data_IF_016559974319
#
_entry.id   IF_016559974319
#
_cell.length_a   1.000
_cell.length_b   1.000
_cell.length_c   1.000
_cell.angle_alpha   90.00
_cell.angle_beta   90.00
_cell.angle_gamma   90.00
#
_symmetry.space_group_name_H-M   'P 1'
#
loop_
_entity.id
_entity.type
_entity.pdbx_description
1 polymer ?
#
# COMPACT_ATOMS: atom_id res chain seq x y z
N UNK A 1 -6.47 -41.96 -17.30
CA UNK A 1 -6.00 -40.80 -17.34
C UNK A 1 -6.32 -39.57 -16.81
N UNK A 2 -6.41 -38.93 -15.89
CA UNK A 2 -7.62 -38.02 -15.03
C UNK A 2 -6.65 -36.76 -15.65
N UNK A 3 -7.28 -35.69 -16.47
CA UNK A 3 -7.30 -34.37 -16.85
C UNK A 3 -7.40 -33.62 -15.88
N UNK A 4 -6.57 -33.16 -15.02
CA UNK A 4 -6.57 -32.12 -13.89
C UNK A 4 -7.47 -31.03 -14.61
N UNK A 5 -8.85 -30.63 -14.15
CA UNK A 5 -8.87 -29.13 -14.76
C UNK A 5 -8.35 -28.48 -14.12
N UNK A 6 -8.22 -27.07 -14.41
CA UNK A 6 -7.63 -25.63 -13.73
C UNK A 6 -8.11 -25.56 -12.69
N UNK A 7 -7.86 -25.47 -11.43
CA UNK A 7 -8.31 -24.90 -10.29
C UNK A 7 -8.95 -23.58 -10.93
N UNK A 8 -9.85 -22.88 -10.72
CA UNK A 8 -10.41 -21.57 -10.98
C UNK A 8 -9.26 -20.59 -9.31
N UNK A 9 -8.48 -19.94 -10.20
CA UNK A 9 -7.99 -18.78 -9.08
C UNK A 9 -8.79 -17.75 -8.66
N UNK A 10 -9.13 -18.04 -7.22
CA UNK A 10 -10.13 -16.71 -6.71
C UNK A 10 -9.59 -15.62 -7.15
N UNK A 11 -10.04 -14.46 -7.36
CA UNK A 11 -9.65 -13.28 -7.37
C UNK A 11 -9.11 -12.88 -6.05
N UNK A 12 -7.48 -11.88 -6.54
CA UNK A 12 -6.54 -11.74 -5.24
C UNK A 12 -7.63 -10.69 -4.17
N UNK A 13 -7.67 -10.34 -3.61
CA UNK A 13 -8.28 -9.15 -3.06
C UNK A 13 -7.76 -7.67 -3.23
N UNK A 14 -8.42 -6.77 -3.37
CA UNK A 14 -7.40 -5.36 -3.93
C UNK A 14 -6.61 -5.49 -2.37
N UNK A 15 -5.55 -4.68 -2.94
CA UNK A 15 -4.49 -4.19 -2.16
C UNK A 15 -4.70 -2.70 -1.38
N UNK A 16 -5.16 -2.68 -0.25
CA UNK A 16 -5.19 -1.15 -0.08
C UNK A 16 -4.37 -0.65 0.65
N UNK A 17 -3.11 -1.17 0.89
CA UNK A 17 -2.27 -0.41 1.54
C UNK A 17 -2.34 0.92 0.76
N UNK A 18 -1.65 0.62 -0.46
CA UNK A 18 -1.32 2.07 -1.68
C UNK A 18 -2.37 3.05 -1.28
N UNK A 19 -3.79 2.80 -1.01
CA UNK A 19 -4.78 3.84 -1.13
C UNK A 19 -4.42 4.30 0.77
N UNK A 20 -4.35 3.80 1.60
CA UNK A 20 -3.94 3.61 2.78
C UNK A 20 -2.90 5.06 3.23
N UNK A 21 -1.99 4.78 2.61
CA UNK A 21 -0.90 5.35 2.64
C UNK A 21 -0.96 6.91 1.96
N UNK A 22 -1.58 6.54 0.58
CA UNK A 22 -2.09 8.40 0.37
C UNK A 22 -2.73 8.69 1.24
N UNK A 23 -3.61 8.36 1.71
CA UNK A 23 -5.25 8.54 2.43
C UNK A 23 -4.35 9.38 3.88
N UNK A 24 -3.26 8.69 4.51
CA UNK A 24 -2.11 9.26 5.64
C UNK A 24 -1.45 10.72 5.73
N UNK A 25 -1.24 10.36 4.05
CA UNK A 25 -0.01 11.79 3.61
C UNK A 25 -1.24 12.98 3.79
N UNK A 26 -2.59 12.50 3.02
CA UNK A 26 -3.10 14.18 2.44
C UNK A 26 -4.25 14.35 4.16
N UNK A 27 -4.44 13.38 4.90
CA UNK A 27 -4.72 13.55 6.00
C UNK A 27 -3.77 14.71 6.80
N UNK A 28 -2.67 14.32 6.84
CA UNK A 28 -1.40 14.98 7.50
C UNK A 28 -1.34 16.14 7.04
N UNK A 29 -1.26 16.47 5.49
CA UNK A 29 -1.52 17.46 4.90
C UNK A 29 -2.63 18.55 4.74
N UNK A 30 -4.05 18.22 4.81
CA UNK A 30 -5.17 18.86 4.80
C UNK A 30 -4.86 19.56 6.56
N UNK A 31 -4.55 18.57 7.96
CA UNK A 31 -3.94 19.12 9.23
C UNK A 31 -3.17 20.51 8.90
N UNK A 32 -1.92 20.70 8.30
CA UNK A 32 -1.11 21.30 7.96
C UNK A 32 -1.90 22.58 7.87
N UNK A 33 -2.53 22.72 6.18
CA UNK A 33 -3.62 23.59 5.98
C UNK A 33 -4.41 23.99 7.07
N UNK A 34 -5.43 23.36 7.26
CA UNK A 34 -6.25 24.03 8.84
C UNK A 34 -5.62 24.92 9.68
N UNK A 35 -4.08 24.19 10.38
CA UNK A 35 -3.68 24.75 11.02
C UNK A 35 -2.91 26.32 11.08
N UNK A 36 -2.13 25.84 9.90
CA UNK A 36 -1.16 27.16 9.87
C UNK A 36 -1.81 28.11 8.47
N UNK A 37 -3.28 28.11 7.72
CA UNK A 37 -4.10 29.01 6.93
C UNK A 37 -2.77 28.97 5.74
N UNK A 38 -2.49 27.95 5.36
CA UNK A 38 -1.70 27.59 4.22
C UNK A 38 -0.38 28.34 4.06
N UNK A 39 0.31 28.64 5.34
CA UNK A 39 2.04 29.04 5.17
C UNK A 39 2.57 28.35 5.76
N UNK A 40 2.23 27.22 6.12
CA UNK A 40 2.91 26.20 7.56
C UNK A 40 4.40 25.57 6.64
N UNK A 41 4.47 25.26 5.38
CA UNK A 41 5.70 25.10 4.61
C UNK A 41 6.74 26.19 5.26
N UNK A 42 6.32 27.56 5.03
CA UNK A 42 7.28 28.89 5.28
C UNK A 42 7.38 28.55 6.36
N UNK A 43 6.62 28.54 7.69
CA UNK A 43 7.13 28.18 8.79
C UNK A 43 8.11 27.26 9.12
N UNK A 44 7.77 26.17 9.00
CA UNK A 44 8.51 25.13 8.74
C UNK A 44 10.20 25.44 8.60
N UNK A 45 10.21 25.75 7.39
CA UNK A 45 11.37 26.01 6.59
C UNK A 45 12.39 27.00 7.32
N UNK A 46 11.45 28.09 8.24
CA UNK A 46 12.23 28.56 9.24
C UNK A 46 12.90 28.76 10.13
N UNK A 47 11.83 27.78 10.80
CA UNK A 47 12.38 26.78 12.16
C UNK A 47 13.56 25.99 12.15
N UNK A 48 14.32 25.10 11.10
CA UNK A 48 15.38 24.21 11.03
C UNK A 48 15.02 22.99 10.65
N UNK A 49 13.66 23.09 10.42
CA UNK A 49 13.18 21.92 10.65
C UNK A 49 12.60 20.85 9.21
N UNK A 50 13.42 21.09 8.12
CA UNK A 50 12.77 20.93 6.72
C UNK A 50 13.11 19.46 6.35
N UNK A 51 14.03 18.47 7.33
CA UNK A 51 13.64 16.86 7.34
C UNK A 51 12.77 16.24 7.61
N UNK A 52 11.70 16.95 8.68
CA UNK A 52 10.51 16.32 8.58
C UNK A 52 9.32 16.29 7.72
N UNK A 53 9.23 16.72 6.77
CA UNK A 53 9.02 17.12 5.32
C UNK A 53 8.84 15.54 4.53
N UNK A 54 10.14 15.07 5.34
CA UNK A 54 10.57 13.49 4.65
C UNK A 54 10.53 12.60 5.96
N UNK A 55 10.70 12.83 6.68
CA UNK A 55 10.55 11.68 7.81
C UNK A 55 9.23 11.10 8.19
N UNK A 56 8.33 12.35 8.13
CA UNK A 56 6.78 12.31 8.76
C UNK A 56 6.11 11.04 7.12
N UNK A 57 6.36 11.19 5.89
CA UNK A 57 5.54 10.35 5.35
C UNK A 57 6.18 9.10 5.27
N UNK A 58 7.67 8.78 5.54
CA UNK A 58 7.81 7.75 5.65
C UNK A 58 7.46 6.91 7.29
N UNK A 59 7.38 7.38 8.18
CA UNK A 59 6.80 7.03 9.59
C UNK A 59 5.40 6.36 8.71
N UNK A 60 4.51 7.47 8.45
CA UNK A 60 3.32 6.88 7.53
C UNK A 60 3.05 5.67 7.24
N UNK A 61 4.12 5.71 5.89
CA UNK A 61 4.49 4.46 5.03
C UNK A 61 4.48 3.42 5.69
N UNK A 62 5.34 3.14 6.71
CA UNK A 62 5.76 2.05 7.92
C UNK A 62 4.57 1.66 8.76
N UNK A 63 3.91 2.79 9.40
CA UNK A 63 2.72 2.26 10.26
C UNK A 63 1.51 1.80 9.39
N UNK A 64 1.48 2.10 8.03
CA UNK A 64 0.36 1.98 7.20
C UNK A 64 0.57 0.44 6.34
N UNK A 65 2.01 0.24 6.14
CA UNK A 65 2.46 -1.44 5.83
C UNK A 65 2.51 -2.00 6.59
N UNK A 66 2.27 -1.99 7.79
CA UNK A 66 2.30 -2.97 9.52
C UNK A 66 0.75 -3.11 9.59
N UNK A 67 -0.34 -2.00 9.57
CA UNK A 67 -1.72 -2.03 10.12
C UNK A 67 -2.93 -2.62 8.85
N UNK A 68 -1.72 -2.71 7.60
CA UNK A 68 -2.70 -3.17 6.21
C UNK A 68 -2.33 -4.68 6.70
N UNK A 69 -1.26 -5.45 6.91
CA UNK A 69 -0.88 -6.13 7.66
C UNK A 69 -1.76 -7.18 8.40
N UNK A 70 -2.31 -6.50 9.47
CA UNK A 70 -2.79 -6.95 10.73
C UNK A 70 -4.63 -6.56 9.67
N UNK A 71 -5.06 -5.60 9.28
CA UNK A 71 -6.10 -5.43 8.52
C UNK A 71 -6.60 -6.78 7.60
N UNK A 72 -5.71 -7.16 7.15
CA UNK A 72 -5.74 -8.38 5.63
C UNK A 72 -6.55 -9.38 6.43
N UNK A 73 -6.41 -10.34 7.39
CA UNK A 73 -6.81 -11.25 8.63
C UNK A 73 -8.45 -10.85 8.82
N UNK A 74 -9.04 -9.60 9.21
CA UNK A 74 -9.87 -9.46 9.03
C UNK A 74 -11.17 -9.24 8.02
N UNK A 75 -11.57 -10.61 7.73
CA UNK A 75 -13.08 -10.62 6.71
C UNK A 75 -12.50 -9.66 5.78
N UNK A 76 -14.29 -8.97 5.45
CA UNK A 76 -14.64 -8.09 4.60
C UNK A 76 -13.81 -6.58 5.26
N UNK A 77 -13.66 -5.37 4.07
CA UNK A 77 -13.29 -4.25 4.66
C UNK A 77 -14.22 -3.57 5.28
N UNK A 78 -14.27 -3.55 6.71
CA UNK A 78 -15.53 -2.57 7.33
C UNK A 78 -14.33 -1.42 7.35
N UNK A 79 -15.33 -0.58 7.59
CA UNK A 79 -15.38 1.39 7.48
C UNK A 79 -14.47 1.73 9.03
N UNK A 80 -14.68 0.80 9.85
CA UNK A 80 -14.49 0.95 11.31
C UNK A 80 -12.57 0.73 11.28
N UNK A 81 -12.05 -0.44 11.20
CA UNK A 81 -10.95 -0.68 11.17
C UNK A 81 -9.73 0.33 10.52
N UNK A 82 -10.53 0.89 9.30
CA UNK A 82 -9.75 1.85 8.05
C UNK A 82 -9.46 3.14 8.70
N UNK A 83 -10.87 3.42 9.50
CA UNK A 83 -10.51 4.83 9.86
C UNK A 83 -9.71 4.78 10.97
N UNK A 84 -9.97 3.59 12.14
CA UNK A 84 -9.22 3.44 13.03
C UNK A 84 -7.72 3.57 13.20
N UNK A 85 -7.06 2.93 11.87
CA UNK A 85 -6.24 2.53 11.26
C UNK A 85 -5.69 3.60 10.79
N UNK A 86 -6.05 4.68 10.15
CA UNK A 86 -5.97 6.21 9.57
C UNK A 86 -5.29 7.10 10.94
N UNK A 87 -6.47 7.15 11.74
CA UNK A 87 -6.25 7.78 12.97
C UNK A 87 -4.84 7.49 13.74
N UNK A 88 -4.87 6.71 13.80
CA UNK A 88 -3.56 5.97 14.85
C UNK A 88 -2.09 6.25 14.00
N UNK A 89 -2.07 5.95 12.64
CA UNK A 89 -1.04 6.65 11.75
C UNK A 89 -1.32 7.90 11.72
N UNK A 90 -2.32 9.27 12.09
CA UNK A 90 -2.28 10.58 12.05
C UNK A 90 -2.03 10.81 13.49
N UNK A 91 -2.22 10.44 14.70
CA UNK A 91 -1.46 10.16 16.00
C UNK A 91 -0.29 10.34 16.29
N UNK A 92 0.16 8.79 15.30
CA UNK A 92 1.73 8.99 15.44
C UNK A 92 2.77 9.74 15.08
N UNK A 93 2.29 10.33 13.51
CA UNK A 93 2.78 11.45 13.06
C UNK A 93 2.67 12.82 14.10
N UNK A 94 1.53 13.33 14.36
CA UNK A 94 1.84 14.45 15.22
C UNK A 94 2.24 14.34 16.96
N UNK A 95 2.66 12.83 17.42
CA UNK A 95 3.50 12.63 18.71
C UNK A 95 5.14 12.74 17.92
N UNK A 96 5.31 12.13 17.23
CA UNK A 96 6.34 12.31 16.35
C UNK A 96 7.23 13.64 16.37
N UNK A 97 6.45 14.50 15.53
CA UNK A 97 6.33 16.25 15.14
C UNK A 97 6.78 16.87 16.66
N UNK A 98 5.92 16.39 17.50
CA UNK A 98 5.66 17.59 18.76
C UNK A 98 7.06 16.67 19.77
N UNK A 99 7.83 15.52 19.74
CA UNK A 99 8.98 15.27 20.49
C UNK A 99 10.06 15.69 19.18
N UNK A 100 9.64 16.22 18.28
CA UNK A 100 11.29 16.40 17.85
C UNK A 100 11.25 18.12 17.54
N UNK A 101 10.03 18.65 17.40
CA UNK A 101 9.96 19.75 17.58
C UNK A 101 9.29 20.66 18.56
N UNK A 102 10.16 21.07 19.92
CA UNK A 102 9.41 21.09 20.98
C UNK A 102 8.59 22.31 21.01
N UNK A 103 8.82 23.44 20.58
CA UNK A 103 8.38 24.27 20.37
C UNK A 103 5.99 23.84 20.03
N UNK A 104 6.26 22.97 20.23
CA UNK A 104 4.42 22.45 19.85
C UNK A 104 4.10 21.84 20.82
N UNK A 105 2.72 21.46 20.66
CA UNK A 105 2.02 20.67 22.15
C UNK A 105 2.28 19.14 21.32
N UNK A 106 2.66 18.58 22.35
CA UNK A 106 3.19 17.45 22.34
C UNK A 106 1.77 16.33 23.06
N UNK A 107 2.04 15.45 22.93
CA UNK A 107 0.82 14.55 23.24
C UNK A 107 -0.40 14.49 22.37
N UNK A 108 -1.38 14.28 23.70
CA UNK A 108 -3.27 15.30 23.15
C UNK A 108 -2.95 16.30 22.99
N UNK A 109 -2.46 17.63 23.16
CA UNK A 109 -2.90 18.53 22.50
C UNK A 109 -2.34 18.77 21.61
N UNK A 110 -1.03 17.91 20.89
CA UNK A 110 -0.50 17.79 19.44
C UNK A 110 -1.53 17.45 18.74
N UNK A 111 -2.28 16.32 19.12
CA UNK A 111 -3.28 15.92 18.36
C UNK A 111 -4.46 16.03 17.83
N UNK A 112 -5.45 17.27 19.08
CA UNK A 112 -6.12 17.66 18.89
C UNK A 112 -6.27 19.10 18.67
N UNK A 113 -5.49 19.76 19.16
CA UNK A 113 -5.05 20.95 19.25
C UNK A 113 -4.46 21.71 17.67
N UNK A 114 -4.77 23.09 17.57
CA UNK A 114 -4.61 23.86 16.41
C UNK A 114 -5.25 23.21 14.90
N UNK A 115 -6.73 22.88 15.06
CA UNK A 115 -7.18 22.19 14.08
C UNK A 115 -7.61 20.85 13.77
N UNK A 116 -6.49 19.75 15.08
CA UNK A 116 -6.20 18.04 15.00
C UNK A 116 -7.59 17.81 15.39
N UNK A 117 -8.41 18.52 15.96
CA UNK A 117 -9.91 18.17 16.09
C UNK A 117 -10.92 17.61 14.55
N UNK A 118 -10.70 18.22 13.39
CA UNK A 118 -11.03 17.94 12.38
C UNK A 118 -10.39 16.79 11.78
N UNK A 119 -9.49 15.98 11.57
CA UNK A 119 -8.65 14.53 11.97
C UNK A 119 -10.03 14.02 12.05
N UNK A 120 -10.57 13.99 12.96
CA UNK A 120 -11.57 12.59 13.20
C UNK A 120 -12.40 12.84 12.44
N UNK A 121 -13.57 13.97 11.90
CA UNK A 121 -14.43 13.89 10.95
C UNK A 121 -14.07 13.53 9.49
N UNK A 122 -12.73 13.71 9.15
CA UNK A 122 -12.10 13.23 8.17
C UNK A 122 -11.56 12.18 7.79
N UNK A 123 -10.59 11.53 9.25
CA UNK A 123 -10.64 9.80 9.14
C UNK A 123 -11.69 8.83 8.93
N UNK A 124 -12.69 9.22 9.12
CA UNK A 124 -14.43 8.90 9.26
C UNK A 124 -14.63 8.28 7.68
N UNK A 125 -14.41 10.44 6.80
CA UNK A 125 -15.12 10.30 5.42
C UNK A 125 -14.43 9.44 4.93
N UNK A 126 -12.89 9.14 5.03
CA UNK A 126 -11.82 8.47 4.29
C UNK A 126 -11.62 7.06 4.60
N UNK A 127 -12.11 6.52 5.50
CA UNK A 127 -11.95 5.01 5.93
C UNK A 127 -13.46 4.88 5.37
N UNK A 128 -14.47 5.45 5.26
CA UNK A 128 -15.85 5.00 4.75
C UNK A 128 -15.75 4.62 3.72
N UNK A 129 -15.10 6.03 2.69
CA UNK A 129 -14.91 6.18 1.37
C UNK A 129 -13.97 5.15 0.74
N UNK A 130 -12.61 4.61 1.23
CA UNK A 130 -11.96 3.48 0.91
C UNK A 130 -12.58 2.17 1.17
N UNK A 131 -13.03 1.73 2.24
CA UNK A 131 -14.04 0.70 2.34
C UNK A 131 -15.29 0.46 1.45
N UNK A 132 -15.88 1.57 1.35
CA UNK A 132 -16.60 1.70 0.32
C UNK A 132 -16.34 1.07 -1.70
N UNK A 133 -15.04 2.13 -1.75
CA UNK A 133 -14.60 1.63 -3.16
C UNK A 133 -14.14 0.27 -3.06
N UNK A 134 -13.23 -0.07 -2.19
CA UNK A 134 -13.20 -1.46 -1.87
C UNK A 134 -13.84 -2.57 -2.06
N UNK A 135 -15.07 -2.64 -1.36
CA UNK A 135 -16.38 -3.23 -1.73
C UNK A 135 -16.80 -3.48 -3.22
N UNK A 136 -16.97 -1.99 -3.69
CA UNK A 136 -17.44 -2.10 -5.41
C UNK A 136 -16.86 -2.58 -6.65
N UNK A 137 -14.90 -2.25 -5.68
CA UNK A 137 -14.30 -2.93 -7.05
C UNK A 137 -14.64 -4.81 -6.52
N UNK A 138 -14.70 -5.10 -5.33
CA UNK A 138 -14.86 -6.45 -5.21
C UNK A 138 -16.00 -6.93 -5.82
N UNK A 139 -16.96 -6.29 -5.76
CA UNK A 139 -18.21 -6.75 -6.38
C UNK A 139 -18.16 -6.85 -7.63
N UNK A 140 -17.30 -5.85 -8.20
CA UNK A 140 -17.34 -5.17 -10.07
C UNK A 140 -16.51 -6.89 -10.32
N UNK A 141 -15.51 -7.12 -9.61
CA UNK A 141 -14.31 -8.48 -10.08
C UNK A 141 -14.86 -9.84 -10.27
N UNK A 142 -15.93 -9.78 -9.15
CA UNK A 142 -16.77 -11.08 -8.74
C UNK A 142 -17.57 -11.44 -9.68
N UNK A 143 -18.81 -9.77 -10.14
CA UNK A 143 -19.72 -10.37 -10.90
C UNK A 143 -19.08 -10.48 -12.63
N UNK A 144 -17.80 -9.63 -13.12
CA UNK A 144 -17.57 -9.30 -14.86
C UNK A 144 -16.05 -10.42 -14.63
N UNK A 145 -15.73 -11.07 -13.27
CA UNK A 145 -14.54 -11.67 -13.87
C UNK A 145 -13.25 -11.23 -14.35
N UNK A 146 -12.47 -11.93 -14.35
CA UNK A 146 -10.89 -11.66 -14.80
C UNK A 146 -10.99 -11.02 -16.28
N UNK A 147 -12.33 -11.36 -16.78
CA UNK A 147 -11.78 -11.16 -18.58
C UNK A 147 -12.39 -9.50 -18.30
N UNK A 148 -13.01 -8.73 -17.65
CA UNK A 148 -13.41 -7.60 -17.47
C UNK A 148 -12.66 -6.98 -17.31
N UNK A 149 -11.37 -6.93 -16.26
CA UNK A 149 -10.06 -6.69 -16.27
C UNK A 149 -8.77 -6.69 -16.88
N UNK A 150 -8.84 -7.39 -17.88
CA UNK A 150 -7.55 -7.27 -18.83
C UNK A 150 -7.51 -5.70 -19.32
N UNK A 151 -6.36 -5.26 -18.46
CA UNK A 151 -6.24 -4.05 -19.29
C UNK A 151 -5.86 -3.89 -20.83
N UNK A 152 -6.70 -3.11 -21.04
CA UNK A 152 -6.49 -2.37 -22.42
C UNK A 152 -4.68 -1.82 -22.27
N UNK A 153 -4.57 -1.56 -21.64
CA UNK A 153 -2.74 -0.60 -21.42
C UNK A 153 -1.63 -2.11 -21.49
N UNK A 154 -2.07 -3.00 -21.92
CA UNK A 154 -1.40 -3.74 -22.99
C UNK A 154 -1.12 -2.92 -24.50
N UNK A 155 -1.84 -2.36 -25.13
CA UNK A 155 -1.64 -1.21 -25.81
C UNK A 155 -0.41 -0.38 -25.92
N UNK A 156 0.01 0.08 -24.91
CA UNK A 156 1.51 0.77 -24.63
C UNK A 156 1.97 0.85 -25.72
N UNK A 157 1.54 1.44 -27.04
CA UNK A 157 2.58 1.32 -28.26
C UNK A 157 4.28 1.15 -27.83
N UNK A 158 4.78 0.30 -27.95
CA UNK A 158 6.32 0.25 -28.13
C UNK A 158 6.90 1.03 -28.55
N UNK A 159 6.73 2.28 -28.16
CA UNK A 159 6.93 4.02 -28.77
C UNK A 159 8.22 4.42 -28.03
N UNK A 160 8.71 3.67 -27.29
CA UNK A 160 10.01 3.94 -26.68
C UNK A 160 11.24 2.40 -27.97
N UNK A 161 11.17 2.87 -28.67
CA UNK A 161 12.77 2.15 -29.71
C UNK A 161 13.77 2.13 -29.04
N UNK A 162 14.14 0.97 -28.20
CA UNK A 162 15.81 0.98 -28.30
C UNK A 162 16.61 0.98 -29.17
N UNK A 163 17.56 2.05 -29.03
CA UNK A 163 18.85 2.13 -29.96
C UNK A 163 19.61 1.09 -29.55
N UNK A 164 19.45 0.26 -30.37
CA UNK A 164 20.06 -1.33 -30.36
C UNK A 164 21.47 -1.76 -29.96
N UNK A 165 21.22 -2.23 -28.43
CA UNK A 165 21.89 -3.41 -27.89
C UNK A 165 22.10 -4.67 -28.75
N UNK A 166 23.11 -5.38 -28.98
CA UNK A 166 23.24 -6.02 -30.20
C UNK A 166 23.27 -7.44 -29.50
N UNK A 167 22.18 -8.15 -29.04
CA UNK A 167 22.06 -9.91 -28.28
C UNK A 167 23.36 -10.21 -29.09
N UNK A 168 24.12 -10.35 -28.48
CA UNK A 168 25.15 -11.79 -28.77
C UNK A 168 24.36 -13.09 -28.05
N UNK A 169 23.59 -13.52 -29.00
CA UNK A 169 23.22 -15.21 -28.80
C UNK A 169 24.42 -15.79 -27.98
N UNK A 170 24.19 -16.12 -26.97
CA UNK A 170 25.36 -17.19 -26.42
C UNK A 170 24.43 -18.59 -26.76
N UNK A 171 25.89 -19.73 -27.14
CA UNK A 171 25.28 -20.91 -27.32
C UNK A 171 24.38 -21.65 -26.73
N UNK A 172 23.58 -22.05 -26.83
CA UNK A 172 23.08 -22.77 -25.96
C UNK A 172 23.84 -24.72 -25.24
N UNK A 173 24.79 -24.58 -25.28
CA UNK A 173 24.57 -25.52 -24.38
C UNK A 173 24.04 -26.82 -24.19
N UNK A 174 23.58 -28.23 -24.58
CA UNK A 174 22.53 -28.70 -24.11
C UNK A 174 22.93 -29.63 -22.75
N UNK A 175 22.56 -29.38 -21.21
CA UNK A 175 22.99 -30.07 -20.42
C UNK A 175 21.63 -31.23 -20.55
N UNK A 176 22.85 -32.72 -21.25
CA UNK A 176 22.42 -33.86 -21.22
C UNK A 176 21.97 -33.88 -19.89
N UNK A 177 20.47 -34.51 -19.94
CA UNK A 177 20.31 -34.96 -18.58
C UNK A 177 19.93 -36.58 -18.44
N UNK A 178 21.54 -37.20 -17.80
CA UNK A 178 21.71 -37.85 -17.60
C UNK A 178 20.69 -38.65 -16.28
N UNK A 179 19.76 -39.24 -17.08
CA UNK A 179 18.71 -40.78 -16.81
C UNK A 179 19.38 -41.83 -16.01
N UNK A 180 19.64 -41.65 -15.13
CA UNK A 180 20.76 -43.05 -14.64
C UNK A 180 20.20 -43.75 -13.41
N UNK A 181 19.59 -44.90 -13.31
CA UNK A 181 19.18 -46.49 -12.86
C UNK A 181 18.49 -46.20 -11.68
N UNK A 182 17.40 -46.62 -11.48
CA UNK A 182 16.65 -47.54 -11.30
C UNK A 182 17.66 -48.67 -10.90
N UNK A 183 17.78 -49.61 -9.28
CA UNK A 183 18.44 -50.65 -9.70
C UNK A 183 17.00 -51.31 -9.20
N UNK A 184 16.84 -52.71 -9.47
CA UNK A 184 15.44 -53.80 -9.30
C UNK A 184 15.82 -54.58 -8.25
N UNK A 185 14.82 -55.15 -7.45
CA UNK A 185 15.03 -55.68 -5.94
C UNK A 185 15.02 -56.77 -5.94
N UNK A 186 15.76 -57.05 -5.24
CA UNK A 186 16.21 -58.50 -4.69
C UNK A 186 15.34 -59.18 -4.03
N UNK A 187 14.90 -60.49 -3.86
CA UNK A 187 13.42 -61.01 -3.45
C UNK A 187 14.84 -61.95 -2.52
N UNK A 188 15.04 -61.83 -1.40
CA UNK A 188 15.18 -62.76 -0.51
C UNK A 188 14.48 -64.03 -0.32
N UNK A 189 14.90 -65.68 -0.12
CA UNK A 189 14.20 -66.69 -0.10
C UNK A 189 14.34 -66.90 1.41
#
# INVERSE_FOLDING_TARGET
>A
MFRRLPTPTLPRRPRLAPSMALAAVLLHELRHLIAYDGDGTRMLAHDGHPWLAVVSPLIALLLVALLTRSLGRAGSPSWLPIAGALFGVYAAQSVVEGLVAPSQLTGLGGVLGHGGWMAVPAVVAVGWLLARTARLLHDRLVRFGPKALRPALLHAPALLAQPGRAVVAAPSAALARNLAGRAPPFALV
#
